data_IF_226672959149
#
_entry.id   IF_226672959149
#
_cell.length_a   1.000
_cell.length_b   1.000
_cell.length_c   1.000
_cell.angle_alpha   90.00
_cell.angle_beta   90.00
_cell.angle_gamma   90.00
#
_symmetry.space_group_name_H-M   'P 1'
#
loop_
_entity.id
_entity.type
_entity.pdbx_description
1 polymer ?
#
# COMPACT_ATOMS: atom_id res chain seq x y z
N UNK A 1 -2.73 3.75 4.85
CA UNK A 1 -3.58 2.43 4.63
C UNK A 1 -3.75 2.32 3.41
N UNK A 2 -4.07 0.85 3.12
CA UNK A 2 -4.95 0.50 1.92
C UNK A 2 -6.23 -0.35 2.51
N UNK A 3 -7.51 0.37 1.93
CA UNK A 3 -8.54 -0.22 2.28
C UNK A 3 -9.35 -1.04 1.43
N UNK A 4 -8.82 -0.75 0.17
CA UNK A 4 -9.60 -1.64 -1.18
C UNK A 4 -8.32 -1.46 -2.26
N UNK A 5 -8.56 -2.23 -3.27
CA UNK A 5 -7.90 -2.47 -4.39
C UNK A 5 -6.30 -3.50 -4.47
N UNK A 6 -5.90 -3.04 -5.53
CA UNK A 6 -4.54 -3.75 -5.29
C UNK A 6 -3.11 -3.18 -5.52
N UNK A 7 -2.35 -3.55 -4.00
CA UNK A 7 -1.27 -2.76 -3.83
C UNK A 7 0.16 -3.57 -4.08
N UNK A 8 1.23 -2.73 -4.63
CA UNK A 8 2.70 -2.83 -4.63
C UNK A 8 3.57 -2.44 -3.82
N UNK A 9 4.18 -2.86 -2.71
CA UNK A 9 5.51 -2.09 -2.77
C UNK A 9 6.80 -3.42 -2.46
N UNK A 10 7.99 -2.93 -2.42
CA UNK A 10 9.11 -3.59 -1.86
C UNK A 10 10.08 -3.14 -0.69
N UNK A 11 10.72 -4.08 0.17
CA UNK A 11 11.62 -3.90 0.83
C UNK A 11 12.50 -4.64 0.85
N UNK A 12 13.67 -3.76 0.67
CA UNK A 12 15.42 -4.37 0.78
C UNK A 12 15.62 -4.65 1.70
N UNK A 13 16.32 -5.58 2.40
CA UNK A 13 17.02 -6.09 3.84
C UNK A 13 18.40 -5.63 3.44
N UNK A 14 18.30 -4.73 4.40
CA UNK A 14 19.16 -4.27 5.02
C UNK A 14 20.66 -5.12 5.53
N UNK A 15 21.32 -4.48 6.58
CA UNK A 15 21.69 -5.30 7.89
C UNK A 15 20.82 -6.69 8.56
N UNK A 16 20.93 -7.47 8.78
CA UNK A 16 19.72 -7.94 9.51
C UNK A 16 20.33 -8.89 10.90
N UNK A 17 19.85 -8.55 11.89
CA UNK A 17 20.40 -9.51 12.86
C UNK A 17 19.28 -10.49 12.93
N UNK A 18 19.23 -11.38 14.06
CA UNK A 18 18.26 -12.33 14.49
C UNK A 18 17.18 -12.31 14.70
N UNK A 19 15.80 -11.81 14.09
CA UNK A 19 14.66 -11.58 13.70
C UNK A 19 13.88 -10.14 13.33
N UNK A 20 14.70 -9.65 11.98
CA UNK A 20 13.55 -9.19 11.26
C UNK A 20 12.73 -9.87 10.87
N UNK A 21 10.67 -8.72 10.62
CA UNK A 21 10.11 -9.45 10.35
C UNK A 21 9.36 -8.27 9.14
N UNK A 22 8.88 -8.95 8.64
CA UNK A 22 8.20 -8.27 7.33
C UNK A 22 6.18 -8.71 7.72
N UNK A 23 5.48 -7.61 7.62
CA UNK A 23 4.55 -8.17 8.48
C UNK A 23 3.11 -6.94 7.33
N UNK A 24 2.22 -7.34 7.30
CA UNK A 24 0.98 -6.87 6.50
C UNK A 24 0.09 -6.79 8.32
N UNK A 25 -0.32 -5.63 8.30
CA UNK A 25 -1.40 -5.68 9.35
C UNK A 25 -2.89 -4.74 9.48
N UNK A 26 -3.65 -5.04 10.49
CA UNK A 26 -5.06 -3.75 9.86
C UNK A 26 -4.41 -2.59 11.04
N UNK A 27 -4.83 -1.57 10.43
CA UNK A 27 -4.38 -0.30 11.21
C UNK A 27 -5.46 -0.42 12.12
N UNK A 28 -6.70 -0.84 12.21
CA UNK A 28 -7.60 -0.77 13.83
C UNK A 28 -7.15 -1.53 14.67
N UNK A 29 -6.02 -2.40 14.70
CA UNK A 29 -5.35 -3.30 15.86
C UNK A 29 -3.78 -2.49 16.06
N UNK A 30 -3.90 -1.00 15.62
CA UNK A 30 -2.77 -0.31 15.97
C UNK A 30 -2.55 -0.04 17.57
N UNK A 31 -2.25 -1.27 18.45
CA UNK A 31 -1.56 -0.57 19.66
C UNK A 31 -0.03 -0.45 19.44
N UNK A 32 0.26 0.27 19.99
CA UNK A 32 2.09 0.30 19.99
C UNK A 32 2.89 -1.07 20.06
N UNK A 33 3.94 -1.79 19.40
CA UNK A 33 4.56 -3.12 19.55
C UNK A 33 4.79 -2.91 20.63
N UNK A 34 4.53 -4.13 21.48
CA UNK A 34 4.82 -4.15 23.01
C UNK A 34 5.70 -4.90 22.60
N UNK A 35 7.01 -4.60 23.58
CA UNK A 35 8.24 -5.37 23.45
C UNK A 35 8.08 -7.06 22.95
N UNK A 36 9.09 -7.09 22.24
CA UNK A 36 9.39 -8.60 21.61
C UNK A 36 9.94 -9.95 22.59
N UNK A 37 9.84 -9.28 23.38
CA UNK A 37 9.80 -9.92 25.02
C UNK A 37 8.31 -11.58 24.66
N UNK A 38 8.74 -12.52 24.68
CA UNK A 38 8.00 -13.47 24.88
C UNK A 38 6.82 -14.04 24.70
N UNK A 39 6.74 -14.19 23.81
CA UNK A 39 4.89 -14.64 23.02
C UNK A 39 4.23 -13.67 22.89
N UNK A 40 4.08 -12.30 23.65
CA UNK A 40 2.85 -11.20 24.12
C UNK A 40 2.71 -10.16 23.08
N UNK A 41 2.78 -10.59 21.87
CA UNK A 41 2.15 -9.97 20.90
C UNK A 41 0.56 -10.20 20.44
N UNK A 42 -0.59 -10.30 21.68
CA UNK A 42 -1.51 -10.46 21.48
C UNK A 42 -2.19 -8.74 21.22
N UNK A 43 -1.35 -8.02 20.08
CA UNK A 43 -1.83 -7.18 19.66
C UNK A 43 -1.74 -6.81 17.64
N UNK A 44 -0.86 -7.79 17.43
CA UNK A 44 -0.88 -7.67 15.69
C UNK A 44 -1.81 -8.72 14.76
N UNK A 45 -2.53 -8.72 14.33
CA UNK A 45 -2.63 -8.81 13.12
C UNK A 45 -1.67 -8.87 12.40
N UNK A 46 -0.88 -9.74 11.90
CA UNK A 46 0.16 -9.66 11.14
C UNK A 46 0.42 -11.01 10.61
N UNK A 47 -0.05 -10.86 9.17
CA UNK A 47 0.71 -11.94 8.12
C UNK A 47 1.81 -11.91 8.16
N UNK A 48 3.03 -12.15 8.60
CA UNK A 48 4.26 -12.12 8.60
C UNK A 48 5.13 -13.36 8.17
N UNK A 49 6.41 -12.75 7.53
CA UNK A 49 6.97 -13.35 6.46
C UNK A 49 8.66 -13.34 7.59
N UNK A 50 8.94 -14.63 7.88
CA UNK A 50 10.12 -14.43 8.86
C UNK A 50 11.29 -14.73 7.91
N UNK A 51 12.85 -14.24 9.17
CA UNK A 51 13.77 -14.03 8.38
C UNK A 51 14.26 -15.29 8.56
N UNK A 52 13.74 -16.57 9.23
CA UNK A 52 14.24 -17.87 8.92
C UNK A 52 13.55 -18.59 8.13
N UNK A 53 12.97 -18.14 7.27
CA UNK A 53 11.96 -18.83 6.47
C UNK A 53 10.62 -19.35 7.32
N UNK A 54 9.79 -19.65 6.42
CA UNK A 54 8.16 -19.95 7.04
C UNK A 54 7.37 -18.65 7.08
N UNK A 55 6.05 -18.79 6.91
CA UNK A 55 4.96 -17.53 7.47
C UNK A 55 4.74 -18.22 8.87
N UNK A 56 4.28 -17.23 9.36
CA UNK A 56 3.19 -16.67 10.63
C UNK A 56 2.39 -15.98 10.76
N UNK A 57 0.86 -16.50 10.97
CA UNK A 57 -0.06 -15.75 11.73
C UNK A 57 0.07 -14.94 13.12
N UNK A 58 -0.24 -14.08 13.84
CA UNK A 58 -0.44 -14.11 14.92
C UNK A 58 -1.64 -14.11 15.71
N UNK A 59 -1.94 -15.12 16.25
CA UNK A 59 -2.92 -15.42 16.84
C UNK A 59 -3.60 -14.69 18.42
N UNK A 60 -3.49 -13.12 18.24
CA UNK A 60 -3.82 -12.85 19.24
C UNK A 60 -5.80 -12.73 19.17
N UNK A 61 -6.33 -11.88 20.16
CA UNK A 61 -7.77 -11.85 19.91
C UNK A 61 -8.10 -10.81 18.93
N UNK A 62 -7.01 -9.98 17.98
CA UNK A 62 -7.48 -8.76 17.22
C UNK A 62 -7.77 -9.33 15.46
N UNK A 63 -7.45 -10.85 15.56
CA UNK A 63 -8.04 -11.97 14.00
C UNK A 63 -9.29 -11.61 13.64
N UNK A 64 -9.90 -11.16 14.89
CA UNK A 64 -11.62 -10.43 14.37
C UNK A 64 -11.87 -9.97 12.83
N UNK A 65 -10.99 -9.12 12.37
CA UNK A 65 -11.00 -8.32 11.30
C UNK A 65 -10.69 -9.13 9.85
N UNK A 66 -9.89 -9.87 10.49
CA UNK A 66 -9.30 -10.81 9.10
C UNK A 66 -10.09 -12.00 8.93
N UNK A 67 -10.76 -12.39 10.33
CA UNK A 67 -11.84 -13.34 10.09
C UNK A 67 -11.15 -14.78 10.26
N UNK A 68 -10.95 -15.65 9.35
CA UNK A 68 -10.44 -16.97 9.12
C UNK A 68 -9.38 -16.27 7.99
N UNK A 69 -8.23 -16.94 8.56
CA UNK A 69 -6.57 -16.59 7.89
C UNK A 69 -6.36 -17.98 7.18
N UNK A 70 -5.43 -18.17 6.05
CA UNK A 70 -4.60 -19.59 5.57
C UNK A 70 -3.82 -19.03 5.69
N UNK A 71 -2.44 -19.95 6.25
CA UNK A 71 -1.64 -20.23 5.68
C UNK A 71 -1.41 -21.11 4.29
N UNK A 72 -0.92 -20.95 3.17
CA UNK A 72 -0.77 -21.46 2.53
C UNK A 72 0.46 -22.23 2.10
N UNK A 73 1.27 -21.71 2.84
CA UNK A 73 3.03 -22.80 2.74
C UNK A 73 3.79 -21.81 3.69
N UNK A 74 4.22 -22.75 4.29
CA UNK A 74 4.86 -22.85 5.48
C UNK A 74 6.33 -23.28 5.14
N UNK A 75 6.83 -23.33 4.25
CA UNK A 75 8.32 -24.07 3.66
C UNK A 75 8.52 -22.84 2.71
N UNK A 76 8.49 -21.62 3.29
CA UNK A 76 9.12 -20.03 2.19
C UNK A 76 10.44 -20.24 2.74
N UNK A 77 12.06 -20.14 1.58
CA UNK A 77 12.91 -19.91 1.76
C UNK A 77 13.15 -18.60 3.02
N UNK A 78 14.16 -18.85 3.53
CA UNK A 78 14.74 -17.76 4.27
C UNK A 78 15.73 -16.31 3.58
N UNK A 79 15.32 -15.06 4.17
CA UNK A 79 15.77 -14.36 2.97
C UNK A 79 17.30 -13.44 4.03
N UNK A 80 17.95 -12.64 3.16
CA UNK A 80 19.37 -12.37 4.02
C UNK A 80 19.50 -11.13 3.60
N UNK A 81 20.60 -10.55 3.65
CA UNK A 81 21.16 -8.87 3.79
C UNK A 81 21.10 -8.79 2.37
N UNK A 82 20.72 -7.93 1.40
CA UNK A 82 20.81 -7.66 -0.07
C UNK A 82 19.58 -8.24 -0.59
N UNK A 83 18.59 -8.87 -0.22
CA UNK A 83 17.39 -9.35 -0.44
C UNK A 83 16.58 -8.37 -1.11
N UNK A 84 15.32 -8.23 -1.57
CA UNK A 84 14.68 -7.61 -2.08
C UNK A 84 13.35 -8.50 -1.94
N UNK A 85 12.32 -7.97 -1.02
CA UNK A 85 10.75 -8.74 -0.83
C UNK A 85 10.01 -7.70 -1.23
N UNK A 86 9.37 -8.27 -2.39
CA UNK A 86 8.18 -7.26 -3.17
C UNK A 86 6.80 -8.05 -2.29
N UNK A 87 6.17 -7.44 -2.00
CA UNK A 87 4.67 -7.39 -1.61
C UNK A 87 3.74 -7.11 -2.45
N UNK A 88 2.55 -8.12 -2.49
CA UNK A 88 1.33 -8.03 -3.84
C UNK A 88 0.18 -8.51 -2.66
N UNK A 89 -0.61 -7.07 -2.81
CA UNK A 89 -1.75 -7.21 -1.37
C UNK A 89 -3.01 -6.87 -2.75
N UNK A 90 -4.11 -8.06 -2.79
CA UNK A 90 -5.41 -7.82 -3.11
C UNK A 90 -6.18 -7.75 -2.09
N UNK A 91 -6.28 -6.58 -1.46
CA UNK A 91 -7.70 -6.52 -0.29
C UNK A 91 -8.71 -6.52 -1.04
N UNK A 92 -9.20 -6.41 -1.59
CA UNK A 92 -10.55 -6.64 -2.03
C UNK A 92 -11.06 -7.89 -2.09
N UNK A 93 -9.93 -9.35 -2.18
CA UNK A 93 -10.12 -10.41 -2.07
C UNK A 93 -9.82 -11.21 -1.33
N UNK A 94 -9.24 -10.59 -0.34
CA UNK A 94 -8.13 -11.10 0.95
C UNK A 94 -7.02 -11.93 0.56
N UNK A 95 -6.62 -11.38 0.03
CA UNK A 95 -5.33 -12.09 -1.02
C UNK A 95 -4.10 -11.61 -0.34
N UNK A 96 -2.66 -12.31 -0.31
CA UNK A 96 -1.31 -11.30 -0.57
C UNK A 96 -0.50 -12.63 -1.11
N UNK A 97 0.16 -12.45 -1.40
CA UNK A 97 1.98 -13.14 -2.02
C UNK A 97 2.87 -12.07 -1.92
N UNK A 98 4.16 -12.78 -1.54
CA UNK A 98 5.21 -12.12 -1.86
C UNK A 98 6.27 -12.64 -2.61
N UNK A 99 7.43 -11.97 -2.73
CA UNK A 99 8.49 -12.69 -3.80
C UNK A 99 9.56 -12.09 -3.32
N UNK A 100 10.49 -13.23 -3.17
CA UNK A 100 11.70 -12.74 -2.76
C UNK A 100 12.70 -12.52 -4.18
N UNK A 101 13.24 -11.77 -4.58
CA UNK A 101 14.12 -11.16 -5.34
C UNK A 101 13.66 -11.59 -6.79
N UNK A 102 12.40 -11.44 -7.21
CA UNK A 102 11.03 -11.16 -8.00
C UNK A 102 10.33 -12.67 -7.91
N UNK A 103 10.80 -13.39 -7.50
CA UNK A 103 10.70 -15.24 -7.35
C UNK A 103 9.39 -15.15 -6.27
N UNK A 104 8.28 -15.58 -6.74
CA UNK A 104 6.84 -15.94 -6.23
C UNK A 104 6.99 -17.54 -5.30
N UNK A 105 7.33 -17.81 -4.21
CA UNK A 105 7.55 -19.32 -3.88
C UNK A 105 5.99 -19.58 -4.30
N UNK A 106 5.92 -21.40 -4.30
CA UNK A 106 4.59 -22.03 -4.47
C UNK A 106 3.85 -22.08 -6.30
N UNK A 107 4.77 -21.26 -7.12
CA UNK A 107 3.51 -20.95 -8.18
C UNK A 107 2.88 -20.36 -8.12
N UNK A 108 2.64 -19.19 -7.08
CA UNK A 108 1.84 -18.17 -6.44
C UNK A 108 2.06 -17.38 -7.86
N UNK A 109 0.43 -16.57 -8.44
CA UNK A 109 0.36 -15.88 -9.16
C UNK A 109 -0.75 -14.70 -8.92
N UNK A 110 -0.26 -13.24 -8.45
CA UNK A 110 -0.83 -12.20 -7.87
C UNK A 110 -1.70 -11.89 -9.29
N UNK A 111 -1.36 -11.89 -10.25
CA UNK A 111 -2.90 -11.75 -11.30
C UNK A 111 -3.75 -12.38 -11.31
N UNK A 112 -3.34 -13.77 -11.43
CA UNK A 112 -4.35 -14.92 -11.29
C UNK A 112 -5.42 -14.72 -10.15
N UNK A 113 -5.10 -14.18 -8.88
CA UNK A 113 -5.03 -14.83 -7.90
C UNK A 113 -4.71 -16.27 -7.57
N UNK A 114 -4.02 -16.68 -7.96
CA UNK A 114 -3.69 -18.20 -7.81
C UNK A 114 -2.37 -18.55 -6.70
N UNK A 115 -2.63 -19.44 -5.62
CA UNK A 115 -1.81 -20.11 -4.74
C UNK A 115 -0.78 -18.55 -4.29
N UNK A 116 -1.83 -17.74 -3.03
CA UNK A 116 -1.34 -16.76 -2.26
C UNK A 116 -0.63 -17.57 -1.21
N UNK A 117 0.30 -16.85 -0.57
CA UNK A 117 0.66 -17.30 0.51
C UNK A 117 0.12 -17.14 1.92
N UNK A 118 -0.68 -16.07 1.87
CA UNK A 118 -1.53 -15.76 2.99
C UNK A 118 -2.86 -15.36 2.12
N UNK A 119 -4.44 -16.23 2.94
CA UNK A 119 -5.56 -15.47 2.41
C UNK A 119 -6.74 -15.18 3.98
N UNK A 120 -7.79 -14.72 3.38
CA UNK A 120 -8.33 -14.41 4.52
C UNK A 120 -9.75 -14.06 4.30
N UNK A 121 -10.96 -13.75 5.17
CA UNK A 121 -12.30 -13.94 5.10
C UNK A 121 -12.28 -12.45 5.33
N UNK A 122 -11.89 -12.12 6.76
CA UNK A 122 -12.76 -10.86 7.16
C UNK A 122 -12.26 -9.10 6.45
N UNK A 123 -13.00 -8.33 6.62
CA UNK A 123 -12.81 -6.90 6.06
C UNK A 123 -11.71 -5.96 7.41
N UNK A 124 -10.51 -5.86 7.28
CA UNK A 124 -9.37 -4.84 8.29
C UNK A 124 -9.95 -3.93 7.24
N UNK A 125 -9.87 -2.87 8.64
CA UNK A 125 -10.12 -1.07 8.13
C UNK A 125 -9.30 -0.75 7.44
N UNK A 126 -8.36 -1.41 7.28
CA UNK A 126 -7.03 -0.63 6.39
C UNK A 126 -5.76 -1.25 6.77
N UNK A 127 -5.36 -2.24 5.61
CA UNK A 127 -4.12 -2.57 5.81
C UNK A 127 -2.85 -1.74 5.68
N UNK A 128 -2.03 -1.76 6.48
CA UNK A 128 -0.38 -1.27 6.54
C UNK A 128 0.63 -2.09 6.96
N UNK A 129 2.09 -1.34 6.26
CA UNK A 129 2.68 -2.23 6.13
C UNK A 129 3.98 -2.01 7.58
N UNK A 130 3.91 -3.04 7.55
CA UNK A 130 5.32 -3.41 9.26
C UNK A 130 6.17 -3.76 8.75
N UNK A 131 7.19 -3.21 9.54
CA UNK A 131 8.34 -3.44 9.19
C UNK A 131 9.23 -4.24 10.46
N UNK A 132 9.51 -5.10 11.55
CA UNK A 132 10.31 -4.86 12.37
C UNK A 132 11.70 -5.35 12.73
N UNK A 133 12.15 -4.51 12.86
CA UNK A 133 13.44 -4.56 13.01
C UNK A 133 14.16 -4.62 14.65
N UNK A 134 14.92 -5.66 14.82
CA UNK A 134 15.68 -6.02 16.28
C UNK A 134 17.08 -5.62 16.32
N UNK A 135 17.64 -4.73 17.12
CA UNK A 135 19.03 -4.63 17.88
C UNK A 135 19.50 -3.45 16.14
N UNK A 136 20.62 -4.23 15.76
CA UNK A 136 20.89 -3.21 14.64
C UNK A 136 20.23 -3.83 13.37
N UNK A 137 19.30 -4.19 13.02
CA UNK A 137 18.86 -4.66 11.91
C UNK A 137 18.12 -3.53 11.26
N UNK A 138 17.93 -3.41 9.98
CA UNK A 138 17.66 -2.23 9.60
C UNK A 138 16.71 -2.96 8.07
N UNK A 139 15.40 -2.24 7.09
CA UNK A 139 15.20 -2.62 6.14
C UNK A 139 14.97 -1.46 5.33
N UNK A 140 15.25 -1.34 4.44
CA UNK A 140 14.32 -0.02 2.93
C UNK A 140 12.64 -0.04 2.48
N UNK A 141 12.17 0.85 2.75
CA UNK A 141 10.82 0.33 2.08
C UNK A 141 10.70 1.11 0.86
N UNK A 142 10.45 0.98 0.02
CA UNK A 142 10.06 1.66 -1.37
C UNK A 142 8.42 1.07 -2.08
N UNK A 143 7.48 2.38 -1.72
CA UNK A 143 6.59 2.08 -1.81
C UNK A 143 6.14 2.59 -2.96
N UNK A 144 7.17 3.04 -3.95
CA UNK A 144 6.73 3.86 -4.79
C UNK A 144 8.35 4.88 -5.59
N UNK A 145 8.42 5.57 -4.60
CA UNK A 145 9.35 6.60 -4.11
C UNK A 145 10.76 6.19 -4.21
N UNK A 146 11.70 5.07 -4.33
CA UNK A 146 12.85 5.46 -4.40
C UNK A 146 13.25 4.14 -4.83
N UNK A 147 13.04 3.69 -6.19
CA UNK A 147 14.13 2.24 -6.43
C UNK A 147 15.73 1.86 -6.33
N UNK A 148 16.00 3.35 -6.00
CA UNK A 148 17.26 2.77 -4.82
C UNK A 148 17.79 2.52 -4.15
N UNK A 149 16.67 2.04 -2.79
CA UNK A 149 16.58 1.84 -1.54
C UNK A 149 17.87 2.59 -1.52
N UNK A 150 17.28 3.94 -1.21
CA UNK A 150 18.67 4.80 -0.25
C UNK A 150 20.04 5.17 -1.24
N UNK A 151 20.20 4.71 -2.10
CA UNK A 151 21.27 4.60 -3.50
C UNK A 151 22.21 3.55 -2.61
N UNK A 152 21.65 1.93 -2.41
CA UNK A 152 22.24 0.99 -2.02
C UNK A 152 22.22 0.45 -3.75
N UNK A 153 20.86 0.20 -4.27
CA UNK A 153 20.31 -0.27 -5.49
C UNK A 153 20.63 0.32 -6.58
N UNK A 154 20.64 0.12 -7.81
CA UNK A 154 21.09 1.34 -9.05
C UNK A 154 19.50 1.36 -9.59
N UNK A 155 18.96 2.62 -9.58
CA UNK A 155 17.05 2.28 -10.12
C UNK A 155 17.20 1.41 -11.48
N UNK A 156 15.93 0.62 -11.44
CA UNK A 156 15.04 0.03 -12.83
C UNK A 156 14.21 0.69 -13.28
N UNK A 157 13.76 1.98 -13.04
CA UNK A 157 12.79 3.10 -13.35
C UNK A 157 11.16 2.12 -13.80
N UNK A 158 11.25 1.09 -12.99
CA UNK A 158 9.70 0.34 -13.03
C UNK A 158 8.79 1.23 -12.75
N UNK A 159 7.53 1.38 -12.77
CA UNK A 159 6.34 2.22 -12.33
C UNK A 159 4.75 1.12 -13.15
N UNK A 160 3.93 1.45 -12.10
CA UNK A 160 3.04 0.49 -12.09
C UNK A 160 2.41 0.96 -13.26
N UNK A 161 1.19 0.53 -13.44
CA UNK A 161 0.01 0.66 -14.68
C UNK A 161 -0.67 1.60 -14.98
N UNK A 162 -0.70 2.37 -13.61
CA UNK A 162 -1.27 3.72 -13.60
C UNK A 162 -0.02 4.86 -14.06
N UNK A 163 0.99 4.20 -14.67
CA UNK A 163 2.57 5.32 -14.24
C UNK A 163 3.33 5.89 -13.73
N UNK A 164 3.23 5.46 -11.96
CA UNK A 164 3.24 5.82 -10.99
C UNK A 164 4.45 4.76 -10.31
N UNK A 165 5.13 5.80 -9.18
CA UNK A 165 6.61 4.84 -9.06
C UNK A 165 8.10 5.09 -9.53
N UNK A 166 8.23 4.13 -8.51
CA UNK A 166 9.65 3.98 -9.37
C UNK A 166 10.34 2.46 -8.33
N UNK A 167 10.33 1.87 -8.98
CA UNK A 167 10.03 0.23 -8.58
C UNK A 167 11.50 -0.50 -8.56
N UNK A 168 12.28 -1.52 -8.45
CA UNK A 168 13.05 -2.11 -8.55
C UNK A 168 13.00 -3.53 -9.59
N UNK A 169 11.53 -3.51 -9.10
CA UNK A 169 10.87 -5.09 -10.38
C UNK A 169 9.63 -4.31 -10.77
N UNK A 170 9.43 -5.01 -11.66
CA UNK A 170 7.80 -4.15 -12.37
C UNK A 170 6.86 -4.68 -11.60
N UNK A 171 6.06 -3.49 -10.79
CA UNK A 171 4.57 -4.69 -10.56
C UNK A 171 3.58 -5.17 -11.54
N UNK A 172 3.04 -5.88 -11.10
CA UNK A 172 2.28 -6.92 -12.03
C UNK A 172 0.93 -6.10 -12.71
N UNK A 173 0.16 -6.55 -13.46
CA UNK A 173 -0.95 -5.54 -14.07
C UNK A 173 -2.25 -5.50 -12.91
N UNK A 174 -2.60 -4.23 -12.64
CA UNK A 174 -3.49 -4.24 -11.55
C UNK A 174 -3.33 -3.52 -10.27
N UNK A 175 -1.84 -4.15 -10.08
CA UNK A 175 -1.07 -3.34 -8.57
C UNK A 175 -0.29 -2.09 -8.74
N UNK A 176 -0.82 -1.43 -8.24
CA UNK A 176 -0.95 0.20 -7.75
C UNK A 176 0.25 0.52 -6.89
N UNK A 177 0.74 1.52 -7.09
CA UNK A 177 2.33 2.04 -5.94
C UNK A 177 1.32 2.56 -4.76
N UNK A 178 1.66 2.38 -3.56
CA UNK A 178 0.98 3.50 -2.55
C UNK A 178 1.31 4.69 -2.62
N UNK A 179 0.38 5.65 -3.59
CA UNK A 179 0.62 7.22 -3.94
C UNK A 179 -0.25 7.76 -3.66
N UNK A 180 -0.41 8.93 -2.91
CA UNK A 180 -1.61 9.85 -3.07
C UNK A 180 -2.51 9.70 -4.58
N UNK A 181 -1.68 9.48 -5.76
CA UNK A 181 -2.35 9.75 -6.62
C UNK A 181 -3.02 8.65 -7.22
N UNK A 182 -2.63 7.34 -6.21
CA UNK A 182 -3.48 5.69 -6.26
C UNK A 182 -4.76 5.72 -5.57
N UNK A 183 -4.46 6.68 -4.63
CA UNK A 183 -5.64 6.22 -3.21
C UNK A 183 -7.04 6.70 -4.14
N UNK A 184 -8.22 6.34 -3.25
CA UNK A 184 -9.63 6.90 -3.61
C UNK A 184 -9.39 8.35 -2.94
N UNK A 185 -9.95 9.34 -3.92
CA UNK A 185 -10.23 10.67 -3.51
C UNK A 185 -11.47 10.09 -3.20
N UNK A 186 -11.75 10.79 -1.64
CA UNK A 186 -12.90 11.20 -1.34
C UNK A 186 -13.72 12.48 -1.89
N UNK A 187 -15.01 12.27 -2.60
CA UNK A 187 -15.17 14.01 -3.09
C UNK A 187 -15.85 14.92 -1.72
N UNK A 188 -15.65 14.63 -0.45
CA UNK A 188 -15.43 15.81 0.56
C UNK A 188 -14.33 16.31 0.61
N UNK A 189 -13.34 15.73 0.80
CA UNK A 189 -11.84 16.38 0.58
C UNK A 189 -11.47 16.62 -0.70
N UNK A 190 -11.83 16.41 -1.88
CA UNK A 190 -11.26 16.89 -3.33
C UNK A 190 -12.64 17.53 -3.65
N UNK A 191 -13.54 18.34 -3.45
CA UNK A 191 -14.40 18.67 -4.75
C UNK A 191 -13.96 19.09 -6.06
N UNK A 192 -13.06 19.37 -6.56
CA UNK A 192 -12.78 19.67 -7.63
C UNK A 192 -12.72 17.83 -8.32
N UNK A 193 -12.71 16.74 -7.79
CA UNK A 193 -12.65 15.64 -8.63
C UNK A 193 -13.91 15.38 -8.76
N UNK A 194 -15.51 15.99 -8.31
CA UNK A 194 -16.32 15.51 -8.87
C UNK A 194 -16.63 17.02 -9.64
N UNK A 195 -17.87 16.67 -10.91
CA UNK A 195 -18.34 17.81 -11.59
C UNK A 195 -19.25 18.55 -11.31
N UNK A 196 -20.04 18.13 -10.06
CA UNK A 196 -21.18 18.87 -9.44
C UNK A 196 -20.28 19.79 -8.11
N UNK A 197 -19.68 19.34 -7.74
CA UNK A 197 -18.82 20.48 -6.17
C UNK A 197 -17.42 20.97 -6.98
N UNK A 198 -17.36 21.35 -8.34
CA UNK A 198 -16.15 21.61 -8.59
C UNK A 198 -16.31 23.27 -7.78
N UNK A 199 -15.44 24.28 -7.46
CA UNK A 199 -15.36 25.37 -6.83
C UNK A 199 -16.04 26.70 -7.97
N UNK A 200 -15.29 26.17 -9.37
CA UNK A 200 -15.82 27.07 -10.63
C UNK A 200 -17.11 27.13 -10.86
N UNK A 201 -18.03 26.41 -10.28
CA UNK A 201 -19.36 25.92 -10.70
C UNK A 201 -20.15 26.66 -9.36
N UNK A 202 -19.37 26.98 -8.37
CA UNK A 202 -20.05 27.58 -6.83
C UNK A 202 -19.58 28.88 -6.59
N UNK A 203 -17.86 29.45 -7.12
CA UNK A 203 -17.37 30.94 -7.10
C UNK A 203 -16.73 30.84 -8.46
N UNK A 204 -16.74 32.08 -8.97
CA UNK A 204 -15.73 32.30 -9.86
C UNK A 204 -15.81 34.22 -9.82
N UNK A 205 -14.72 34.34 -10.51
CA UNK A 205 -14.60 35.81 -10.98
C UNK A 205 -13.84 35.70 -12.21
N UNK A 206 -14.86 36.63 -12.98
CA UNK A 206 -14.81 36.83 -14.21
C UNK A 206 -13.97 38.51 -14.68
N UNK A 207 -12.76 38.89 -15.19
CA UNK A 207 -12.35 40.11 -15.24
C UNK A 207 -13.48 40.73 -17.00
N UNK A 208 -13.81 42.03 -17.17
CA UNK A 208 -14.36 42.32 -17.97
C UNK A 208 -14.25 43.92 -18.34
N UNK A 209 -13.57 43.99 -19.65
CA UNK A 209 -13.98 45.73 -19.91
C UNK A 209 -14.84 46.00 -20.43
N UNK A 210 -15.60 47.19 -19.78
CA UNK A 210 -16.70 48.39 -19.19
C UNK A 210 -16.54 48.88 -20.89
N UNK A 211 -17.76 49.11 -21.27
CA UNK A 211 -17.72 49.58 -22.72
C UNK A 211 -19.07 50.74 -22.89
N UNK A 212 -19.31 51.44 -21.81
CA UNK A 212 -20.67 52.23 -21.46
C UNK A 212 -21.67 51.97 -21.85
N UNK A 213 -22.09 50.83 -22.32
CA UNK A 213 -23.37 50.34 -22.28
C UNK A 213 -23.60 48.94 -21.84
N UNK A 214 -25.12 48.49 -21.94
CA UNK A 214 -25.27 47.10 -21.68
C UNK A 214 -24.15 46.08 -22.68
N UNK A 215 -23.65 45.23 -21.88
CA UNK A 215 -23.24 43.94 -22.19
C UNK A 215 -23.45 42.53 -21.47
N UNK A 216 -23.27 41.44 -22.22
CA UNK A 216 -22.96 39.61 -22.01
C UNK A 216 -21.82 40.14 -21.21
N UNK A 217 -21.62 39.43 -20.07
CA UNK A 217 -20.39 39.02 -19.52
C UNK A 217 -20.40 37.29 -19.28
N UNK A 218 -19.54 36.64 -19.99
CA UNK A 218 -19.13 35.29 -20.22
C UNK A 218 -18.04 34.57 -19.49
N UNK A 219 -18.36 33.19 -19.23
CA UNK A 219 -16.98 32.87 -19.21
C UNK A 219 -17.15 32.70 -17.71
N UNK A 220 -18.62 32.45 -17.30
CA UNK A 220 -18.47 32.23 -15.10
C UNK A 220 -18.76 31.02 -15.03
N UNK A 221 -19.82 30.48 -15.53
CA UNK A 221 -19.19 29.00 -15.94
C UNK A 221 -20.78 28.28 -15.28
N UNK A 222 -21.32 29.31 -14.27
CA UNK A 222 -22.40 28.81 -13.88
C UNK A 222 -23.92 30.43 -13.55
N UNK A 223 -25.12 29.64 -13.32
CA UNK A 223 -25.62 30.98 -13.27
C UNK A 223 -25.76 31.48 -11.75
N UNK A 224 -25.48 32.98 -12.04
CA UNK A 224 -24.75 33.94 -10.81
C UNK A 224 -26.45 34.38 -9.94
N UNK A 225 -26.34 34.30 -8.41
CA UNK A 225 -27.54 34.82 -7.89
C UNK A 225 -27.55 36.15 -7.72
N UNK A 226 -26.73 36.49 -7.58
CA UNK A 226 -25.85 38.28 -7.79
C UNK A 226 -24.71 38.46 -8.77
N UNK A 227 -25.04 39.70 -9.30
CA UNK A 227 -23.98 40.27 -10.22
C UNK A 227 -23.46 41.78 -9.89
#
# INVERSE_FOLDING_TARGET
>A
CMPTGKWYYEIRIGVHSTYPQLALTDIASNQAPDSYASGARGYFMALTYLSSGGLSENNGDLMSNFGSVTLVDTGVASYAEGDIISWYIDADNGKAWFAKNNTIPNSGNPVTGANPQFAWTGRPTGLTIEMQAYTTSFCTLNAGQDGTFAGTETAQGNTDTAGYGNFYYTPPTDYLAICSANLPIADAIDPAQSDDNFPQKLFNTVLYTGNGSTQNITGVGFKPDLA
#
